data_IF_458602570366
#
_entry.id   IF_458602570366
#
_cell.length_a   1.000
_cell.length_b   1.000
_cell.length_c   1.000
_cell.angle_alpha   90.00
_cell.angle_beta   90.00
_cell.angle_gamma   90.00
#
_symmetry.space_group_name_H-M   'P 1'
#
loop_
_entity.id
_entity.type
_entity.pdbx_description
1 polymer ?
#
# COMPACT_ATOMS: atom_id res chain seq x y z
N UNK A 1 6.21 -4.91 -1.59
CA UNK A 1 6.71 -5.13 -0.31
C UNK A 1 6.82 -6.15 0.15
N UNK A 2 7.33 -6.73 1.40
CA UNK A 2 7.33 -8.06 1.69
C UNK A 2 7.12 -8.05 3.88
N UNK A 3 6.44 -8.81 4.14
CA UNK A 3 6.36 -8.83 5.20
C UNK A 3 7.67 -9.73 5.90
N UNK A 4 8.75 -9.21 6.38
CA UNK A 4 9.35 -10.27 6.71
C UNK A 4 9.78 -11.20 7.67
N UNK A 5 8.12 -11.51 8.46
CA UNK A 5 8.04 -12.89 9.58
C UNK A 5 7.43 -13.82 8.65
N UNK A 6 6.86 -13.05 7.81
CA UNK A 6 5.37 -14.55 6.77
C UNK A 6 6.29 -14.81 5.87
N UNK A 7 6.78 -13.87 5.39
CA UNK A 7 7.61 -13.98 3.44
C UNK A 7 6.33 -13.74 2.65
N UNK A 8 4.74 -13.49 3.18
CA UNK A 8 4.09 -12.89 2.55
C UNK A 8 4.45 -11.48 1.76
N UNK A 9 3.64 -11.24 0.49
CA UNK A 9 3.97 -9.32 0.11
C UNK A 9 2.40 -9.16 0.57
N UNK A 10 2.51 -8.15 0.47
CA UNK A 10 1.60 -6.65 0.71
C UNK A 10 0.99 -6.32 -0.94
N UNK A 11 -0.53 -7.06 -0.86
CA UNK A 11 -1.11 -6.99 -1.65
C UNK A 11 -2.69 -6.27 -1.76
N UNK A 12 -3.33 -6.05 -2.94
CA UNK A 12 -4.85 -5.28 -2.41
C UNK A 12 -5.72 -5.96 -3.19
N UNK A 13 -6.81 -6.35 -2.63
CA UNK A 13 -8.27 -6.66 -2.92
C UNK A 13 -9.03 -5.99 -2.75
N UNK A 14 -9.92 -5.02 -4.53
CA UNK A 14 -10.25 -3.84 -4.66
C UNK A 14 -10.03 -2.97 -3.63
N UNK A 15 -10.30 -2.77 -2.86
CA UNK A 15 -10.17 -1.46 -1.83
C UNK A 15 -8.94 -1.86 -0.34
N UNK A 16 -9.37 -3.44 0.17
CA UNK A 16 -8.32 -3.87 1.18
C UNK A 16 -7.13 -3.68 1.20
N UNK A 17 -6.35 -3.77 2.28
CA UNK A 17 -4.73 -4.20 2.46
C UNK A 17 -4.76 -5.95 2.62
N UNK A 18 -4.50 -6.97 2.02
CA UNK A 18 -4.37 -8.08 2.45
C UNK A 18 -2.57 -8.32 2.07
N UNK A 19 -2.54 -9.92 2.60
CA UNK A 19 -0.99 -10.49 2.37
C UNK A 19 -1.51 -11.28 1.56
N UNK A 20 -0.48 -11.61 0.11
CA UNK A 20 -0.39 -13.02 -0.45
C UNK A 20 0.75 -13.31 -0.86
N UNK A 21 0.71 -14.55 -1.20
CA UNK A 21 2.42 -15.04 -2.08
C UNK A 21 2.88 -14.04 -3.13
N UNK A 22 4.16 -14.01 -2.82
CA UNK A 22 4.84 -12.85 -3.43
C UNK A 22 4.81 -13.65 -5.03
N UNK A 23 4.50 -12.66 -6.30
CA UNK A 23 4.80 -12.41 -7.88
C UNK A 23 4.97 -11.38 -8.57
N UNK A 24 4.90 -11.23 -9.61
CA UNK A 24 4.77 -9.76 -10.31
C UNK A 24 3.85 -9.15 -11.06
N UNK A 25 2.72 -9.81 -9.82
CA UNK A 25 0.97 -8.84 -10.53
C UNK A 25 1.03 -7.38 -10.13
N UNK A 26 0.40 -6.97 -10.77
CA UNK A 26 0.26 -5.48 -10.08
C UNK A 26 -0.57 -5.21 -8.98
N UNK A 27 -1.02 -6.40 -8.05
CA UNK A 27 -1.59 -6.40 -6.71
C UNK A 27 -0.88 -5.93 -5.83
N UNK A 28 0.71 -6.44 -6.17
CA UNK A 28 1.85 -6.34 -4.97
C UNK A 28 3.07 -5.38 -5.58
N UNK A 29 2.20 -4.58 -6.67
CA UNK A 29 3.21 -3.62 -7.17
C UNK A 29 2.99 -2.58 -6.72
N UNK A 30 3.80 -1.76 -5.44
CA UNK A 30 3.71 -0.03 -5.13
C UNK A 30 4.49 0.56 -5.65
N UNK A 31 4.67 1.80 -5.70
CA UNK A 31 5.41 2.99 -6.39
C UNK A 31 5.73 3.72 -5.34
N UNK A 32 6.27 4.99 -4.81
CA UNK A 32 7.09 5.88 -4.01
C UNK A 32 6.12 7.25 -4.59
N UNK A 33 5.02 7.99 -4.25
CA UNK A 33 4.86 9.27 -4.82
C UNK A 33 5.13 10.50 -3.76
N UNK A 34 4.59 11.90 -4.39
CA UNK A 34 4.59 13.12 -3.72
C UNK A 34 4.24 12.55 -2.52
N UNK A 35 4.44 13.15 -1.29
CA UNK A 35 4.80 14.02 -0.38
C UNK A 35 4.42 12.78 0.92
N UNK A 36 5.29 11.55 0.26
CA UNK A 36 5.25 9.97 1.18
C UNK A 36 4.11 9.59 0.93
N UNK A 37 3.37 9.31 -0.24
CA UNK A 37 2.54 8.35 -0.25
C UNK A 37 3.47 6.89 -0.98
N UNK A 38 2.63 5.98 -0.56
CA UNK A 38 2.75 4.56 -1.41
C UNK A 38 1.32 4.14 -2.06
N UNK A 39 1.84 4.44 -3.55
CA UNK A 39 0.72 4.00 -4.69
C UNK A 39 0.26 2.79 -4.71
N UNK A 40 -0.79 2.01 -4.57
CA UNK A 40 -0.55 0.93 -5.62
C UNK A 40 -0.83 0.14 -7.05
N UNK A 41 -0.27 -0.30 -8.15
CA UNK A 41 -0.40 -0.42 -9.70
C UNK A 41 -1.77 -0.75 -10.04
N UNK A 42 -2.09 -1.88 -8.98
CA UNK A 42 -3.30 -2.22 -9.77
C UNK A 42 -4.29 -1.47 -9.23
N UNK A 43 -5.03 -0.63 -8.63
CA UNK A 43 -5.92 -0.21 -8.54
C UNK A 43 -5.67 1.67 -8.73
N UNK A 44 -4.62 2.28 -8.68
CA UNK A 44 -3.74 3.66 -8.54
C UNK A 44 -4.34 4.27 -7.48
N UNK A 45 -4.75 3.59 -6.42
CA UNK A 45 -4.72 4.47 -4.93
C UNK A 45 -3.65 4.53 -4.37
N UNK A 46 -3.51 4.99 -2.82
CA UNK A 46 -2.80 5.33 -1.75
C UNK A 46 -2.92 4.31 -1.07
N UNK A 47 -2.19 4.04 -0.29
CA UNK A 47 -1.87 3.31 1.06
C UNK A 47 -2.27 4.38 1.86
N UNK A 48 -3.53 4.12 3.14
CA UNK A 48 -3.85 4.65 4.01
C UNK A 48 -4.29 4.43 4.90
N UNK A 49 -4.29 5.16 6.40
CA UNK A 49 -4.92 4.39 7.64
C UNK A 49 -5.94 5.31 7.86
N UNK A 50 -7.31 4.41 8.16
CA UNK A 50 -8.07 4.81 8.34
C UNK A 50 -9.02 3.66 9.88
N UNK A 51 -9.25 4.52 10.30
CA UNK A 51 -9.58 4.23 11.58
C UNK A 51 -9.17 3.25 12.26
N UNK A 52 -7.49 3.03 12.21
CA UNK A 52 -6.60 1.75 12.50
C UNK A 52 -6.04 1.09 11.93
N UNK A 53 -7.01 1.00 10.82
CA UNK A 53 -6.63 0.03 9.60
C UNK A 53 -6.11 0.48 8.51
N UNK A 54 -5.28 -0.60 8.15
CA UNK A 54 -4.43 -0.37 6.51
C UNK A 54 -5.61 -0.17 5.19
N UNK A 55 -5.84 0.77 4.78
CA UNK A 55 -6.80 0.75 3.24
C UNK A 55 -5.94 1.30 2.23
N UNK A 56 -6.77 1.39 0.88
CA UNK A 56 -6.62 2.11 -0.68
C UNK A 56 -7.49 3.16 -0.23
N UNK A 57 -6.89 4.19 -0.68
CA UNK A 57 -7.79 5.36 -0.61
C UNK A 57 -7.28 6.83 -1.61
N UNK A 58 -7.76 7.17 -2.66
CA UNK A 58 -7.35 8.38 -3.00
C UNK A 58 -6.33 9.22 -2.77
N UNK A 59 -5.35 9.00 -3.65
CA UNK A 59 -3.87 9.80 -2.89
C UNK A 59 -4.42 11.60 -2.90
N UNK A 60 -3.62 12.00 -1.90
CA UNK A 60 -3.41 13.10 -1.46
C UNK A 60 -2.22 13.53 -0.75
N UNK A 61 -1.28 13.70 -1.37
CA UNK A 61 0.07 14.45 -1.37
C UNK A 61 -0.10 15.33 0.41
N UNK A 62 0.69 15.08 1.08
CA UNK A 62 0.82 15.42 1.97
C UNK A 62 -0.09 15.26 3.59
N UNK A 63 -1.09 14.30 3.23
CA UNK A 63 -1.64 13.45 4.39
C UNK A 63 -0.88 12.81 5.40
N UNK A 64 -1.22 12.78 6.92
CA UNK A 64 -0.29 12.48 7.25
C UNK A 64 -0.92 10.82 7.41
N UNK A 65 -2.09 10.74 7.56
CA UNK A 65 -2.09 8.75 6.94
C UNK A 65 -2.01 8.39 5.81
N UNK A 66 -1.56 9.34 4.90
CA UNK A 66 -0.92 8.42 3.67
C UNK A 66 0.45 8.95 4.08
N UNK A 67 1.56 8.78 4.58
CA UNK A 67 2.93 9.34 4.83
C UNK A 67 3.55 8.34 5.72
N UNK A 68 3.71 7.46 4.73
CA UNK A 68 5.08 6.50 4.55
C UNK A 68 6.45 6.60 4.80
N UNK A 69 7.10 6.11 5.57
CA UNK A 69 8.71 6.06 4.91
C UNK A 69 9.49 5.02 6.00
N UNK A 70 10.39 4.60 5.07
CA UNK A 70 11.01 3.61 4.97
C UNK A 70 11.84 3.72 6.40
N UNK A 71 11.67 2.57 7.67
CA UNK A 71 12.92 2.31 8.68
C UNK A 71 13.47 1.71 8.54
#
# INVERSE_FOLDING_TARGET
MVNEHTGKCLSVSAYNIVTADCDQSTQLSWRTGSGGTLQNMYNSRCLDESAGWPVTSTCVSGTASQRWTRT
#
